data_IF_842641031173
#
_entry.id   IF_842641031173
#
_cell.length_a   1.000
_cell.length_b   1.000
_cell.length_c   1.000
_cell.angle_alpha   90.00
_cell.angle_beta   90.00
_cell.angle_gamma   90.00
#
_symmetry.space_group_name_H-M   'P 1'
#
loop_
_entity.id
_entity.type
_entity.pdbx_description
1 polymer ?
#
# COMPACT_ATOMS: atom_id res chain seq x y z
N UNK A 1 74.13 -15.32 3.06
CA UNK A 1 74.17 -16.91 2.63
C UNK A 1 73.70 -17.55 4.24
N UNK A 2 73.41 -18.57 4.18
CA UNK A 2 72.67 -19.72 5.26
C UNK A 2 71.61 -19.20 6.14
N UNK A 3 70.31 -19.92 5.81
CA UNK A 3 70.05 -21.46 6.02
C UNK A 3 71.08 -22.67 7.43
N UNK A 4 69.83 -21.92 8.66
CA UNK A 4 69.78 -23.52 8.84
C UNK A 4 68.61 -23.52 10.26
N UNK A 5 67.59 -23.73 9.93
CA UNK A 5 67.19 -25.17 10.53
C UNK A 5 66.91 -24.94 11.91
N UNK A 6 65.42 -24.86 12.79
CA UNK A 6 65.11 -26.60 12.93
C UNK A 6 63.85 -26.39 13.32
N UNK A 7 62.48 -26.71 12.81
CA UNK A 7 61.43 -27.59 13.10
C UNK A 7 61.41 -28.15 14.34
N UNK A 8 61.08 -28.06 15.40
CA UNK A 8 59.13 -28.75 16.37
C UNK A 8 58.93 -28.25 17.68
N UNK A 9 57.60 -28.47 17.67
CA UNK A 9 56.63 -27.39 18.27
C UNK A 9 56.57 -28.07 20.11
N UNK A 10 56.05 -27.11 20.37
CA UNK A 10 54.93 -27.29 21.19
C UNK A 10 53.99 -26.80 22.53
N UNK A 11 52.97 -26.89 22.67
CA UNK A 11 51.90 -26.30 23.28
C UNK A 11 51.86 -24.84 24.52
N UNK A 12 50.94 -24.34 24.57
CA UNK A 12 50.04 -24.42 25.44
C UNK A 12 49.13 -22.70 25.49
N UNK A 13 47.31 -22.67 26.08
CA UNK A 13 46.77 -21.62 25.10
C UNK A 13 46.92 -20.74 25.77
N UNK A 14 47.42 -19.67 25.75
CA UNK A 14 47.49 -17.90 25.51
C UNK A 14 45.84 -17.82 26.90
N UNK A 15 46.10 -17.48 27.89
CA UNK A 15 45.56 -17.19 29.42
C UNK A 15 45.37 -15.57 29.59
N UNK A 16 44.71 -14.74 28.80
CA UNK A 16 44.42 -13.06 29.35
C UNK A 16 45.52 -12.10 29.72
N UNK A 17 45.62 -10.66 28.78
CA UNK A 17 45.23 -10.08 29.55
C UNK A 17 45.89 -8.75 28.57
N UNK A 18 44.57 -8.22 27.43
CA UNK A 18 44.64 -6.99 27.05
C UNK A 18 43.51 -6.74 26.01
N UNK A 19 42.73 -5.77 26.82
CA UNK A 19 41.36 -5.62 25.79
C UNK A 19 41.51 -4.80 24.37
N UNK A 20 40.63 -5.71 23.73
CA UNK A 20 40.20 -4.81 22.33
C UNK A 20 41.20 -4.46 21.82
N UNK A 21 40.81 -5.25 20.08
CA UNK A 21 40.82 -4.95 19.27
C UNK A 21 39.17 -5.54 17.89
N UNK A 22 38.88 -4.56 17.43
CA UNK A 22 38.06 -4.96 16.37
C UNK A 22 36.76 -5.17 16.26
N UNK A 23 35.49 -4.56 16.39
CA UNK A 23 34.45 -3.90 15.71
C UNK A 23 34.81 -4.45 14.50
N UNK A 24 35.24 -5.21 13.99
CA UNK A 24 34.48 -5.99 12.40
C UNK A 24 32.78 -6.15 12.80
N UNK A 25 32.23 -4.74 12.43
CA UNK A 25 30.71 -4.76 11.96
C UNK A 25 30.66 -5.18 10.73
N UNK A 26 31.47 -6.91 10.22
CA UNK A 26 30.31 -7.57 9.34
C UNK A 26 29.68 -8.05 9.93
N UNK A 27 28.64 -7.97 10.44
CA UNK A 27 27.53 -9.70 10.47
C UNK A 27 26.01 -8.54 11.06
N UNK A 28 25.58 -7.65 9.94
CA UNK A 28 24.36 -7.87 9.99
C UNK A 28 23.73 -7.81 8.77
N UNK A 29 23.02 -9.66 8.14
CA UNK A 29 21.71 -9.18 7.91
C UNK A 29 20.89 -9.46 7.82
N UNK A 30 19.64 -9.24 7.35
CA UNK A 30 19.27 -9.31 5.95
C UNK A 30 18.24 -7.81 5.65
N UNK A 31 18.61 -7.07 4.73
CA UNK A 31 17.89 -6.29 3.85
C UNK A 31 17.65 -7.11 2.65
N UNK A 32 17.34 -8.53 2.32
CA UNK A 32 16.90 -8.91 1.97
C UNK A 32 15.36 -8.36 1.41
N UNK A 33 15.73 -7.36 -0.05
CA UNK A 33 14.74 -6.99 -0.57
C UNK A 33 13.47 -7.65 -1.80
N UNK A 34 13.21 -9.02 -0.73
CA UNK A 34 12.31 -10.20 -1.47
C UNK A 34 11.21 -10.34 -1.53
N UNK A 35 10.51 -9.52 -0.50
CA UNK A 35 9.58 -9.52 0.18
C UNK A 35 8.43 -8.21 -0.24
N UNK A 36 9.26 -7.09 -1.05
CA UNK A 36 8.17 -6.09 -1.45
C UNK A 36 7.28 -6.61 -2.34
N UNK A 37 6.30 -7.07 -2.19
CA UNK A 37 4.85 -7.29 -2.48
C UNK A 37 4.80 -5.90 -3.41
N UNK A 38 4.93 -5.82 -4.75
CA UNK A 38 4.63 -4.97 -5.03
C UNK A 38 3.73 -4.42 -5.04
N UNK A 39 3.88 -2.70 -3.86
CA UNK A 39 2.85 -2.64 -3.67
C UNK A 39 1.53 -2.17 -4.91
N UNK A 40 0.31 -2.60 -4.43
CA UNK A 40 -0.38 -3.00 -5.92
C UNK A 40 -0.73 -1.40 -6.32
N UNK A 41 0.34 -1.36 -7.30
CA UNK A 41 0.28 0.11 -8.40
C UNK A 41 -1.26 1.05 -8.25
N UNK A 42 -1.36 1.82 -7.31
CA UNK A 42 -2.26 2.22 -6.80
C UNK A 42 -3.37 2.43 -8.15
N UNK A 43 -4.14 1.88 -8.61
CA UNK A 43 -4.92 1.72 -9.90
C UNK A 43 -5.99 2.64 -10.17
N UNK A 44 -6.15 3.35 -8.56
CA UNK A 44 -6.91 4.64 -8.35
C UNK A 44 -6.41 5.21 -7.07
N UNK A 45 -6.54 6.60 -7.25
CA UNK A 45 -6.05 7.21 -5.58
C UNK A 45 -8.04 7.66 -5.42
N UNK A 46 -7.95 7.85 -3.97
CA UNK A 46 -9.16 8.23 -3.24
C UNK A 46 -9.33 9.00 -2.04
N UNK A 47 -9.89 10.77 -2.39
CA UNK A 47 -9.57 11.74 -1.27
C UNK A 47 -10.62 12.27 -1.10
N UNK A 48 -10.95 12.54 0.35
CA UNK A 48 -11.92 13.14 0.82
C UNK A 48 -11.94 14.79 0.89
N UNK A 49 -13.48 14.93 -0.50
CA UNK A 49 -13.78 16.50 -0.40
C UNK A 49 -14.79 17.27 0.22
N UNK A 50 -14.32 18.48 0.16
CA UNK A 50 -15.59 19.41 0.87
C UNK A 50 -15.92 18.97 2.59
N UNK A 51 -15.26 18.42 3.29
CA UNK A 51 -14.85 17.89 4.50
C UNK A 51 -14.34 19.41 5.12
N UNK A 52 -15.37 19.65 6.10
CA UNK A 52 -15.12 21.06 6.90
C UNK A 52 -14.02 20.80 8.25
N UNK A 53 -13.95 19.82 8.20
CA UNK A 53 -12.80 19.46 9.74
C UNK A 53 -11.36 18.80 9.20
N UNK A 54 -10.48 19.35 9.18
CA UNK A 54 -9.55 18.83 8.80
C UNK A 54 -8.58 17.98 10.12
N UNK A 55 -8.88 17.36 10.47
CA UNK A 55 -8.27 16.33 11.13
C UNK A 55 -8.04 15.09 10.74
N UNK A 56 -6.63 15.19 9.93
CA UNK A 56 -5.91 14.52 8.97
C UNK A 56 -5.96 13.03 9.41
N UNK A 57 -6.42 12.65 10.19
CA UNK A 57 -5.89 11.37 10.87
C UNK A 57 -7.13 11.20 10.51
N UNK A 58 -8.36 11.25 10.79
CA UNK A 58 -9.71 11.11 10.66
C UNK A 58 -10.00 10.95 9.35
N UNK A 59 -9.72 11.76 8.41
CA UNK A 59 -9.62 11.88 6.57
C UNK A 59 -8.55 10.60 6.38
N UNK A 60 -7.74 10.16 7.04
CA UNK A 60 -6.86 9.40 6.52
C UNK A 60 -7.86 7.71 6.66
N UNK A 61 -7.95 7.88 7.83
CA UNK A 61 -8.73 6.88 7.97
C UNK A 61 -9.93 6.14 7.03
N UNK A 62 -10.62 7.27 7.06
CA UNK A 62 -12.02 7.43 6.46
C UNK A 62 -11.57 6.99 4.57
N UNK A 63 -10.60 7.43 4.12
CA UNK A 63 -9.86 7.03 3.04
C UNK A 63 -9.44 5.89 2.71
N UNK A 64 -8.66 5.14 3.77
CA UNK A 64 -8.68 3.93 3.61
C UNK A 64 -9.44 2.95 4.11
N UNK A 65 -10.62 3.62 4.65
CA UNK A 65 -11.90 2.90 4.71
C UNK A 65 -12.97 2.40 3.64
N UNK A 66 -12.82 3.66 3.16
CA UNK A 66 -13.26 3.79 1.69
C UNK A 66 -12.59 3.03 0.63
N UNK A 67 -11.33 2.53 0.45
CA UNK A 67 -10.64 2.08 -0.69
C UNK A 67 -10.94 0.62 0.17
N UNK A 68 -10.34 0.17 0.82
CA UNK A 68 -10.99 -1.54 1.63
C UNK A 68 -12.09 -1.37 1.13
N UNK A 69 -13.13 -0.96 1.42
CA UNK A 69 -14.68 -1.28 0.88
C UNK A 69 -14.22 -1.22 -0.11
N UNK A 70 -14.52 -0.65 -1.72
CA UNK A 70 -14.17 -0.70 -2.78
C UNK A 70 -13.43 -1.65 -3.35
N UNK A 71 -12.59 -2.38 -2.83
CA UNK A 71 -11.72 -3.02 -3.39
C UNK A 71 -12.50 -4.15 -3.08
N UNK A 72 -13.01 -4.29 -1.43
CA UNK A 72 -13.60 -5.70 -1.18
C UNK A 72 -15.05 -6.00 -1.98
N UNK A 73 -15.60 -4.79 -2.20
CA UNK A 73 -16.99 -4.52 -3.66
C UNK A 73 -16.65 -5.07 -4.58
N UNK A 74 -15.57 -4.51 -5.73
CA UNK A 74 -14.89 -4.81 -6.66
C UNK A 74 -13.78 -5.27 -7.36
N UNK A 75 -13.30 -5.52 -6.20
CA UNK A 75 -11.65 -6.00 -6.29
C UNK A 75 -10.86 -4.88 -7.55
N UNK A 76 -9.89 -6.03 -8.18
CA UNK A 76 -9.31 -5.54 -9.42
C UNK A 76 -10.23 -4.82 -10.48
N UNK A 77 -11.49 -4.90 -10.47
CA UNK A 77 -12.82 -4.34 -11.72
C UNK A 77 -12.57 -2.75 -11.35
N UNK A 78 -11.94 -2.13 -10.37
CA UNK A 78 -12.28 -0.70 -9.32
C UNK A 78 -12.25 0.27 -10.59
N UNK A 79 -11.22 0.34 -11.33
CA UNK A 79 -10.82 1.00 -12.71
C UNK A 79 -11.77 1.04 -13.70
N UNK A 80 -11.52 -0.38 -14.04
CA UNK A 80 -12.76 -0.96 -15.27
C UNK A 80 -14.06 -0.44 -14.86
N UNK A 81 -14.65 -0.50 -13.35
CA UNK A 81 -16.29 -0.13 -13.39
C UNK A 81 -16.53 1.48 -13.41
N UNK A 82 -15.45 2.02 -12.97
CA UNK A 82 -14.83 3.62 -12.80
C UNK A 82 -15.31 4.27 -14.32
N UNK A 83 -14.50 3.39 -15.08
CA UNK A 83 -14.66 4.00 -16.40
C UNK A 83 -16.02 3.94 -16.78
N UNK A 84 -16.02 2.66 -17.01
CA UNK A 84 -17.52 2.56 -17.57
C UNK A 84 -19.19 3.26 -16.80
N UNK A 85 -18.71 3.53 -15.29
CA UNK A 85 -19.97 5.11 -14.76
C UNK A 85 -19.70 6.32 -15.73
N UNK A 86 -18.26 7.07 -15.90
CA UNK A 86 -17.73 7.99 -16.50
C UNK A 86 -18.54 7.53 -18.26
N UNK A 87 -18.42 6.75 -18.71
CA UNK A 87 -18.46 6.68 -20.20
C UNK A 87 -20.17 6.64 -20.37
N UNK A 88 -20.68 5.82 -19.20
CA UNK A 88 -22.51 5.90 -19.28
C UNK A 88 -22.85 7.65 -18.51
N UNK A 89 -22.35 8.31 -18.09
CA UNK A 89 -22.06 9.56 -17.72
C UNK A 89 -22.11 10.61 -18.88
N UNK A 90 -21.62 10.76 -19.45
CA UNK A 90 -20.92 11.37 -20.77
C UNK A 90 -21.71 10.71 -22.38
N UNK A 91 -21.83 9.23 -21.98
CA UNK A 91 -22.69 8.48 -23.61
C UNK A 91 -24.29 8.64 -23.10
N UNK A 92 -24.96 8.32 -24.26
CA UNK A 92 -26.34 8.15 -24.02
C UNK A 92 -26.69 6.26 -23.97
N UNK A 93 -27.06 6.14 -22.78
CA UNK A 93 -27.26 4.34 -22.50
C UNK A 93 -27.18 3.38 -23.63
N UNK A 94 -27.75 4.28 -24.98
CA UNK A 94 -27.55 3.32 -25.98
C UNK A 94 -26.59 3.04 -26.91
N UNK A 95 -25.49 3.62 -26.49
CA UNK A 95 -24.03 3.59 -27.04
C UNK A 95 -22.88 2.76 -26.10
N UNK A 96 -23.82 2.24 -25.02
CA UNK A 96 -23.07 1.32 -24.03
C UNK A 96 -23.48 -0.17 -24.22
N UNK A 97 -22.51 -0.93 -23.78
CA UNK A 97 -22.55 -2.41 -23.79
C UNK A 97 -23.36 -2.96 -22.46
N UNK A 98 -24.14 -3.70 -22.67
CA UNK A 98 -24.74 -4.55 -21.60
C UNK A 98 -23.63 -4.60 -20.68
N UNK A 99 -22.57 -5.39 -20.56
CA UNK A 99 -21.71 -5.18 -19.69
C UNK A 99 -21.23 -4.07 -19.15
N UNK A 100 -21.17 -3.29 -19.81
CA UNK A 100 -20.77 -1.78 -19.24
C UNK A 100 -21.43 -1.07 -18.60
N UNK A 101 -22.96 -1.40 -19.10
CA UNK A 101 -24.09 -0.83 -17.84
C UNK A 101 -24.37 -1.29 -16.71
N UNK A 102 -23.89 -2.84 -16.70
CA UNK A 102 -23.64 -3.95 -15.40
C UNK A 102 -22.80 -3.60 -14.65
N UNK A 103 -21.12 -2.71 -15.00
CA UNK A 103 -20.22 -2.70 -14.50
C UNK A 103 -20.36 -1.22 -13.44
N UNK A 104 -21.13 -0.38 -14.55
CA UNK A 104 -21.67 1.06 -14.08
C UNK A 104 -22.54 1.21 -13.04
N UNK A 105 -23.19 0.15 -12.72
CA UNK A 105 -24.54 -0.12 -11.63
C UNK A 105 -23.58 -0.40 -10.54
N UNK A 106 -22.61 -1.84 -10.87
CA UNK A 106 -22.08 -2.17 -10.12
C UNK A 106 -21.11 -0.99 -9.00
N UNK A 107 -20.64 -0.56 -9.56
CA UNK A 107 -19.77 0.85 -9.73
C UNK A 107 -20.62 1.76 -8.63
N UNK A 108 -21.72 2.54 -8.84
CA UNK A 108 -22.75 3.31 -7.82
C UNK A 108 -23.09 2.33 -6.85
N UNK A 109 -23.33 0.96 -6.60
CA UNK A 109 -23.56 0.46 -5.37
C UNK A 109 -22.25 -0.07 -4.40
N UNK A 110 -21.26 -0.25 -5.32
CA UNK A 110 -20.12 -0.37 -4.34
C UNK A 110 -19.33 0.96 -3.81
N UNK A 111 -19.53 2.56 -4.35
CA UNK A 111 -19.44 3.79 -4.08
C UNK A 111 -20.20 3.98 -2.54
N UNK A 112 -21.49 3.63 -2.87
CA UNK A 112 -22.95 3.74 -1.77
C UNK A 112 -22.03 2.89 -0.52
N UNK A 113 -21.71 1.96 -0.43
CA UNK A 113 -21.31 0.78 0.62
C UNK A 113 -20.16 1.55 0.39
N UNK A 114 -18.70 2.00 0.24
CA UNK A 114 -17.67 2.66 0.44
C UNK A 114 -18.02 3.70 1.02
N UNK A 115 -18.66 4.70 0.35
CA UNK A 115 -18.94 6.04 1.12
C UNK A 115 -19.72 5.99 2.82
N UNK A 116 -20.55 4.73 2.77
CA UNK A 116 -21.06 4.19 4.18
C UNK A 116 -19.98 3.69 5.24
N UNK A 117 -19.42 3.24 4.61
CA UNK A 117 -18.09 2.56 5.30
C UNK A 117 -16.96 4.15 6.02
N UNK A 118 -16.58 4.63 4.97
CA UNK A 118 -15.78 5.55 5.15
C UNK A 118 -16.34 7.03 5.62
N UNK A 119 -17.57 7.14 5.74
CA UNK A 119 -18.09 8.36 6.78
C UNK A 119 -18.91 7.68 7.78
N UNK A 120 -18.79 6.08 8.66
CA UNK A 120 -19.32 5.82 9.84
C UNK A 120 -18.91 6.45 10.87
N UNK A 121 -17.20 6.89 10.55
CA UNK A 121 -16.90 7.24 11.87
C UNK A 121 -16.38 9.20 11.81
N UNK A 122 -16.71 9.74 10.16
CA UNK A 122 -16.53 11.37 9.81
C UNK A 122 -18.39 11.68 10.56
N UNK A 123 -18.15 12.69 11.75
CA UNK A 123 -19.40 13.12 11.89
C UNK A 123 -20.09 14.23 11.14
N UNK A 124 -19.65 15.27 10.92
CA UNK A 124 -20.33 16.32 9.98
C UNK A 124 -20.06 15.84 8.85
N UNK A 125 -20.70 15.13 7.65
CA UNK A 125 -20.60 14.63 6.48
C UNK A 125 -21.90 15.26 5.11
N UNK A 126 -22.06 16.61 5.43
CA UNK A 126 -23.77 16.97 4.69
C UNK A 126 -23.02 17.02 3.35
N UNK A 127 -21.64 17.73 3.15
CA UNK A 127 -21.14 18.16 1.93
C UNK A 127 -20.09 17.36 1.70
N UNK A 128 -19.69 16.90 2.32
CA UNK A 128 -18.01 15.97 2.07
C UNK A 128 -18.61 14.61 1.38
N UNK A 129 -17.63 14.36 0.29
CA UNK A 129 -17.59 13.41 -0.85
C UNK A 129 -16.15 12.90 -0.89
N UNK A 130 -16.22 11.43 -1.45
CA UNK A 130 -15.15 10.69 -2.11
C UNK A 130 -14.72 10.94 -3.25
N UNK A 131 -13.80 11.62 -3.62
CA UNK A 131 -13.11 11.32 -5.01
C UNK A 131 -12.55 10.57 -5.17
N UNK A 132 -12.94 9.88 -6.24
CA UNK A 132 -11.93 8.77 -6.96
C UNK A 132 -11.49 8.67 -8.05
N UNK A 133 -10.44 8.80 -8.44
CA UNK A 133 -9.51 8.97 -9.71
C UNK A 133 -8.54 8.33 -9.90
N UNK A 134 -8.85 7.71 -11.19
CA UNK A 134 -7.78 6.55 -12.03
C UNK A 134 -6.62 7.00 -12.18
N UNK A 135 -5.53 6.65 -11.78
CA UNK A 135 -4.28 6.84 -11.59
C UNK A 135 -3.73 6.49 -13.42
#
# INVERSE_FOLDING_TARGET
MNQAELFYPQAAAPTHEAALPQADVSEEPPFRFEDIEPEPRVAYTVRLADYPHPAADAVKVSEQRFRRELDRQLGGDVTRALRAFHNASESSETDLTREEMALARRWMKAYDAARTAGFRDLGDTDEAFFDVRAV
#
